data_IF_445306164061
#
_entry.id   IF_445306164061
#
_cell.length_a   1.000
_cell.length_b   1.000
_cell.length_c   1.000
_cell.angle_alpha   90.00
_cell.angle_beta   90.00
_cell.angle_gamma   90.00
#
_symmetry.space_group_name_H-M   'P 1'
#
loop_
_entity.id
_entity.type
_entity.pdbx_description
1 polymer ?
#
# COMPACT_ATOMS: atom_id res chain seq x y z
N UNK A 1 0.12 -40.09 12.42
CA UNK A 1 1.04 -39.42 11.94
C UNK A 1 0.20 -38.56 10.36
N UNK A 2 -0.24 -39.18 9.96
CA UNK A 2 -1.27 -38.12 8.66
C UNK A 2 -2.03 -37.16 9.46
N UNK A 3 -2.49 -37.16 10.79
CA UNK A 3 -3.32 -35.93 10.86
C UNK A 3 -2.16 -35.17 11.49
N UNK A 4 -0.95 -35.33 12.07
CA UNK A 4 0.36 -34.21 12.42
C UNK A 4 0.55 -33.56 11.06
N UNK A 5 1.04 -34.44 10.06
CA UNK A 5 1.42 -33.24 8.86
C UNK A 5 0.44 -32.63 7.94
N UNK A 6 -0.68 -32.57 8.01
CA UNK A 6 -1.91 -32.28 7.76
C UNK A 6 -1.90 -30.56 8.67
N UNK A 7 -1.54 -30.79 9.70
CA UNK A 7 -1.85 -29.69 10.63
C UNK A 7 -0.79 -28.63 10.67
N UNK A 8 0.56 -29.56 10.40
CA UNK A 8 1.74 -28.99 10.10
C UNK A 8 1.98 -27.58 8.70
N UNK A 9 1.11 -28.47 7.63
CA UNK A 9 1.26 -27.69 6.22
C UNK A 9 -0.54 -26.81 6.54
N UNK A 10 -1.22 -27.07 7.24
CA UNK A 10 -2.18 -25.55 7.00
C UNK A 10 -1.47 -24.47 8.13
N UNK A 11 -0.94 -25.03 9.02
CA UNK A 11 0.03 -23.91 9.77
C UNK A 11 1.19 -22.97 8.94
N UNK A 12 1.96 -23.61 8.15
CA UNK A 12 2.88 -23.04 7.33
C UNK A 12 1.84 -22.05 6.54
N UNK A 13 0.52 -22.31 5.88
CA UNK A 13 -0.07 -21.76 4.81
C UNK A 13 -0.74 -20.36 5.40
N UNK A 14 -1.05 -20.22 6.40
CA UNK A 14 -1.38 -18.99 7.52
C UNK A 14 -0.04 -17.91 7.53
N UNK A 15 0.71 -18.87 8.28
CA UNK A 15 2.05 -18.01 8.53
C UNK A 15 2.55 -17.29 7.44
N UNK A 16 2.51 -17.76 5.85
CA UNK A 16 2.98 -17.55 4.76
C UNK A 16 2.01 -16.42 4.43
N UNK A 17 0.64 -16.74 4.19
CA UNK A 17 -0.38 -15.66 4.02
C UNK A 17 -0.29 -14.37 4.93
N UNK A 18 -0.26 -14.58 6.42
CA UNK A 18 0.26 -13.18 6.90
C UNK A 18 1.25 -12.71 6.96
N UNK A 19 2.24 -13.34 6.57
CA UNK A 19 4.09 -12.79 6.10
C UNK A 19 3.64 -12.09 4.92
N UNK A 20 2.81 -13.23 3.85
CA UNK A 20 2.77 -12.31 2.47
C UNK A 20 1.86 -11.06 2.38
N UNK A 21 0.83 -11.00 3.19
CA UNK A 21 -0.54 -9.74 3.57
C UNK A 21 0.75 -8.66 4.41
N UNK A 22 1.27 -8.99 5.85
CA UNK A 22 1.80 -7.96 6.31
C UNK A 22 2.98 -7.71 5.85
N UNK A 23 3.91 -8.31 4.82
CA UNK A 23 5.22 -8.17 4.63
C UNK A 23 6.15 -8.37 5.53
N UNK A 24 5.73 -8.94 6.49
CA UNK A 24 6.62 -8.71 7.94
C UNK A 24 6.46 -10.61 8.90
N UNK A 25 8.04 -11.18 8.94
CA UNK A 25 8.05 -12.37 9.76
C UNK A 25 7.78 -12.05 10.98
N UNK A 26 7.82 -10.87 11.49
CA UNK A 26 8.18 -10.44 12.93
C UNK A 26 7.12 -11.62 14.43
N UNK A 27 5.94 -11.89 13.28
CA UNK A 27 5.28 -12.54 14.23
C UNK A 27 5.57 -14.31 14.43
N UNK A 28 6.05 -14.38 13.06
CA UNK A 28 6.51 -16.10 12.57
C UNK A 28 7.05 -16.50 14.26
N UNK A 29 6.94 -17.85 14.58
CA UNK A 29 7.43 -18.49 15.98
C UNK A 29 6.49 -18.24 17.01
N UNK A 30 5.22 -17.58 16.08
CA UNK A 30 3.60 -17.67 17.33
C UNK A 30 4.34 -17.26 18.23
N UNK A 31 5.01 -15.73 18.63
CA UNK A 31 5.36 -14.32 19.70
C UNK A 31 5.00 -13.63 18.86
N UNK A 32 4.92 -12.40 20.12
CA UNK A 32 4.61 -11.34 19.82
C UNK A 32 4.94 -10.02 21.20
N UNK A 33 5.15 -9.17 21.04
CA UNK A 33 5.02 -8.34 22.49
C UNK A 33 3.88 -7.95 23.49
N UNK A 34 3.67 -7.80 24.42
CA UNK A 34 2.45 -7.70 25.53
C UNK A 34 3.01 -5.69 25.48
N UNK A 35 2.10 -5.09 25.11
CA UNK A 35 1.99 -3.51 25.14
C UNK A 35 2.39 -3.58 26.95
N UNK A 36 1.84 -4.08 27.44
CA UNK A 36 1.36 -3.20 29.21
C UNK A 36 3.21 -3.70 29.46
N UNK A 37 3.77 -4.50 29.31
CA UNK A 37 5.07 -4.75 30.47
C UNK A 37 6.54 -4.93 28.80
N UNK A 38 6.02 -4.59 27.78
CA UNK A 38 6.75 -5.34 26.52
C UNK A 38 7.42 -6.57 26.49
N UNK A 39 6.87 -7.67 27.24
CA UNK A 39 7.58 -9.03 27.56
C UNK A 39 6.91 -9.78 26.39
N UNK A 40 8.37 -10.43 25.77
CA UNK A 40 7.56 -11.61 24.86
C UNK A 40 6.35 -12.66 25.25
N UNK A 41 5.28 -12.77 24.84
CA UNK A 41 4.35 -14.08 25.05
C UNK A 41 4.25 -14.36 23.45
N UNK A 42 4.15 -16.01 24.05
CA UNK A 42 3.66 -17.58 23.27
C UNK A 42 2.37 -17.22 22.94
N UNK A 43 1.97 -17.62 21.71
CA UNK A 43 0.05 -17.63 21.46
C UNK A 43 -0.25 -18.72 22.48
N UNK A 44 0.29 -19.45 22.34
CA UNK A 44 -0.02 -20.97 23.68
C UNK A 44 -0.35 -20.28 24.35
N UNK A 45 0.02 -19.64 25.40
CA UNK A 45 -0.35 -19.09 26.51
C UNK A 45 -0.87 -18.42 26.60
N UNK A 46 -0.97 -17.12 26.02
CA UNK A 46 -1.84 -15.72 25.53
C UNK A 46 -3.06 -16.11 25.14
N UNK A 47 -4.25 -15.22 26.01
CA UNK A 47 -5.37 -15.06 25.91
C UNK A 47 -5.89 -13.86 25.17
N UNK A 48 -6.92 -12.94 24.81
CA UNK A 48 -7.09 -11.75 24.24
C UNK A 48 -7.37 -10.90 25.54
N UNK A 49 -7.72 -11.87 26.70
CA UNK A 49 -7.63 -10.28 27.79
C UNK A 49 -6.04 -10.39 28.29
N UNK A 50 -5.26 -10.93 27.93
CA UNK A 50 -3.47 -10.82 27.83
C UNK A 50 -3.06 -9.51 27.60
N UNK A 51 -3.91 -9.52 26.15
CA UNK A 51 -3.26 -8.28 25.44
C UNK A 51 -3.83 -6.68 25.83
N UNK A 52 -3.50 -5.34 25.02
CA UNK A 52 -2.99 -5.53 24.04
C UNK A 52 -1.94 -6.11 23.56
N UNK A 53 -1.02 -6.85 22.30
CA UNK A 53 -0.04 -7.33 21.54
C UNK A 53 0.22 -6.70 20.40
N UNK A 54 1.82 -6.74 19.85
CA UNK A 54 2.07 -6.31 18.76
C UNK A 54 3.14 -6.82 18.33
N UNK A 55 3.47 -6.71 17.49
CA UNK A 55 5.06 -7.76 16.12
C UNK A 55 5.87 -6.47 16.96
N UNK A 56 6.85 -7.42 17.41
CA UNK A 56 8.37 -6.66 17.54
C UNK A 56 9.02 -5.94 16.49
N UNK A 57 9.08 -6.63 14.82
CA UNK A 57 9.04 -6.34 14.20
C UNK A 57 8.90 -4.96 12.99
N UNK A 58 7.69 -5.07 12.99
CA UNK A 58 6.98 -4.11 12.13
C UNK A 58 5.72 -2.96 13.13
N UNK A 59 6.07 -3.46 14.43
CA UNK A 59 5.39 -2.20 15.42
C UNK A 59 3.84 -2.91 15.82
N UNK A 60 3.10 -3.35 14.41
CA UNK A 60 1.97 -2.91 14.10
C UNK A 60 1.25 -3.95 15.40
N UNK A 61 -0.18 -3.51 16.31
CA UNK A 61 -0.73 -4.29 16.70
C UNK A 61 -1.14 -5.67 16.12
N UNK A 62 -0.81 -6.92 17.11
CA UNK A 62 -1.02 -8.36 17.27
C UNK A 62 -2.42 -8.48 17.57
N UNK A 63 -3.23 -9.49 17.24
CA UNK A 63 -4.21 -10.60 17.94
C UNK A 63 -3.65 -11.59 17.97
N UNK A 64 -4.05 -12.31 19.27
CA UNK A 64 -4.42 -13.94 19.37
C UNK A 64 -4.91 -13.83 19.10
N UNK A 65 -4.89 -15.43 17.91
CA UNK A 65 -5.39 -16.49 17.33
C UNK A 65 -5.72 -18.11 18.04
N UNK A 66 -6.98 -18.33 18.74
CA UNK A 66 -7.11 -19.26 19.30
C UNK A 66 -7.53 -20.13 18.51
N UNK A 67 -7.44 -21.56 17.67
CA UNK A 67 -7.81 -22.67 17.34
C UNK A 67 -7.96 -23.61 17.44
N UNK A 68 -8.85 -24.32 16.97
CA UNK A 68 -9.32 -25.90 17.34
C UNK A 68 -8.52 -27.11 16.67
N UNK A 69 -8.33 -26.39 15.22
CA UNK A 69 -7.49 -27.66 14.42
C UNK A 69 -6.22 -27.08 13.99
N UNK A 70 -5.57 -25.39 14.18
CA UNK A 70 -4.40 -25.52 14.31
C UNK A 70 -3.54 -24.71 15.44
N UNK A 71 -2.31 -24.78 15.32
CA UNK A 71 -1.45 -23.94 16.29
C UNK A 71 -2.18 -22.81 16.71
N UNK A 72 -2.02 -21.85 18.31
CA UNK A 72 -2.56 -20.89 18.27
C UNK A 72 -1.44 -19.99 17.62
N UNK A 73 -1.80 -18.72 17.05
CA UNK A 73 -0.73 -17.58 16.66
C UNK A 73 -0.92 -16.43 17.18
N UNK A 74 -0.43 -15.40 16.97
CA UNK A 74 -0.41 -14.26 16.45
C UNK A 74 -0.58 -13.46 14.59
N UNK A 75 -1.72 -12.92 14.86
CA UNK A 75 -1.46 -12.29 13.60
C UNK A 75 -1.73 -10.65 13.72
N UNK A 76 -1.05 -10.17 12.57
CA UNK A 76 -1.32 -8.61 12.34
C UNK A 76 -2.86 -8.18 12.27
N UNK A 77 -3.22 -6.92 12.96
CA UNK A 77 -4.52 -6.46 13.24
C UNK A 77 -4.98 -5.10 12.62
N UNK A 78 -3.82 -5.01 11.68
CA UNK A 78 -4.35 -3.50 10.97
C UNK A 78 -5.39 -3.24 9.78
N UNK A 79 -6.24 -2.64 10.03
CA UNK A 79 -7.01 -1.83 8.51
C UNK A 79 -6.44 -1.92 7.31
N UNK A 80 -7.52 -2.10 7.05
CA UNK A 80 -6.82 -2.49 5.06
C UNK A 80 -7.38 -1.17 4.87
N UNK A 81 -7.32 -0.75 3.03
CA UNK A 81 -8.23 -0.04 2.63
C UNK A 81 -9.61 -0.57 2.23
N UNK A 82 -10.72 0.39 2.20
CA UNK A 82 -11.85 -0.59 1.64
C UNK A 82 -12.58 -0.94 0.43
N UNK A 83 -11.56 -1.74 0.01
CA UNK A 83 -11.67 -2.16 -1.42
C UNK A 83 -12.25 -3.37 -1.82
N UNK A 84 -13.48 -3.74 -2.80
CA UNK A 84 -14.27 -4.20 -2.74
C UNK A 84 -13.18 -5.69 -3.38
N UNK A 85 -13.62 -6.98 -2.94
CA UNK A 85 -12.61 -8.06 -3.55
C UNK A 85 -13.03 -8.57 -4.42
N UNK A 86 -12.28 -9.59 -5.43
CA UNK A 86 -12.74 -9.53 -6.84
C UNK A 86 -13.77 -10.03 -7.45
N UNK A 87 -14.66 -10.68 -6.34
CA UNK A 87 -15.68 -11.26 -7.07
C UNK A 87 -16.73 -10.11 -7.09
N UNK A 88 -16.88 -8.96 -6.77
CA UNK A 88 -17.53 -7.77 -6.93
C UNK A 88 -17.05 -7.13 -7.57
N UNK A 89 -17.75 -6.83 -8.83
CA UNK A 89 -17.41 -5.61 -10.36
C UNK A 89 -18.01 -4.78 -9.98
N UNK A 90 -19.30 -5.01 -9.48
CA UNK A 90 -20.67 -3.73 -9.38
C UNK A 90 -19.36 -2.60 -9.05
N UNK A 91 -18.51 -2.28 -8.16
CA UNK A 91 -17.87 -1.07 -7.85
C UNK A 91 -16.81 -0.39 -8.63
N UNK A 92 -16.39 -1.78 -9.45
CA UNK A 92 -15.38 -1.25 -10.63
C UNK A 92 -16.37 -0.69 -11.90
N UNK A 93 -17.17 -1.47 -12.18
CA UNK A 93 -18.03 -1.29 -12.90
C UNK A 93 -19.23 0.41 -12.96
N UNK A 94 -19.08 0.85 -11.94
CA UNK A 94 -19.27 1.85 -11.34
C UNK A 94 -19.06 3.03 -11.33
N UNK A 95 -17.57 3.08 -10.95
CA UNK A 95 -16.26 3.68 -10.75
C UNK A 95 -15.97 3.93 -12.80
N UNK A 96 -16.06 3.17 -13.50
CA UNK A 96 -15.72 3.11 -14.84
C UNK A 96 -16.84 4.07 -15.56
N UNK A 97 -17.70 3.83 -15.47
CA UNK A 97 -19.27 4.18 -16.39
C UNK A 97 -19.22 5.91 -15.33
N UNK A 98 -19.03 6.07 -14.42
CA UNK A 98 -18.95 7.21 -13.54
C UNK A 98 -18.32 8.59 -14.37
N UNK A 99 -17.28 7.93 -14.50
CA UNK A 99 -15.74 8.44 -14.46
C UNK A 99 -16.23 8.22 -16.43
N UNK A 100 -16.47 7.41 -17.10
CA UNK A 100 -16.70 7.71 -18.77
C UNK A 100 -17.94 8.64 -19.32
N UNK A 101 -18.91 8.59 -18.23
CA UNK A 101 -20.07 9.64 -18.37
C UNK A 101 -19.37 10.82 -18.40
N UNK A 102 -18.56 11.18 -17.35
CA UNK A 102 -18.57 12.66 -17.01
C UNK A 102 -17.41 12.98 -18.41
N UNK A 103 -16.25 12.32 -18.65
CA UNK A 103 -15.52 12.97 -19.90
C UNK A 103 -16.28 12.49 -21.46
N UNK A 104 -17.01 11.82 -21.39
CA UNK A 104 -17.99 12.04 -22.33
C UNK A 104 -18.77 13.20 -22.91
N UNK A 105 -19.23 13.82 -21.75
CA UNK A 105 -19.93 15.18 -21.55
C UNK A 105 -18.66 16.21 -21.58
N UNK A 106 -17.81 15.93 -20.74
CA UNK A 106 -16.45 17.44 -20.67
C UNK A 106 -15.69 17.23 -21.79
N UNK A 107 -16.08 16.41 -22.80
CA UNK A 107 -14.83 15.77 -24.17
C UNK A 107 -15.40 15.25 -25.37
N UNK A 108 -16.83 15.61 -25.97
CA UNK A 108 -17.76 14.54 -27.05
C UNK A 108 -17.07 14.08 -28.29
N UNK A 109 -15.63 14.90 -28.41
CA UNK A 109 -14.74 14.63 -29.31
C UNK A 109 -13.58 13.57 -29.35
N UNK A 110 -13.73 13.52 -27.74
CA UNK A 110 -12.68 12.47 -27.35
C UNK A 110 -12.68 11.35 -27.30
N UNK A 111 -14.13 10.46 -28.17
CA UNK A 111 -14.26 9.44 -28.27
C UNK A 111 -13.82 8.38 -27.39
N UNK A 112 -14.15 8.96 -25.82
CA UNK A 112 -14.18 8.17 -24.72
C UNK A 112 -14.99 6.60 -24.66
N UNK A 113 -14.66 5.29 -24.28
CA UNK A 113 -15.18 3.88 -24.55
C UNK A 113 -14.30 3.17 -23.20
N UNK A 114 -15.42 2.31 -22.94
CA UNK A 114 -14.44 1.44 -21.62
C UNK A 114 -13.69 0.05 -22.36
N UNK A 115 -13.14 -0.14 -22.32
CA UNK A 115 -12.62 -1.53 -22.53
C UNK A 115 -11.80 -2.01 -23.79
N UNK A 116 -11.81 -0.63 -24.71
CA UNK A 116 -11.43 -0.55 -25.80
C UNK A 116 -10.11 -1.30 -26.56
N UNK A 117 -9.95 -2.03 -27.13
CA UNK A 117 -8.32 -2.53 -27.12
C UNK A 117 -8.23 -1.47 -27.86
N UNK A 118 -6.37 -1.66 -27.65
CA UNK A 118 -5.48 -0.73 -28.14
C UNK A 118 -4.63 -1.71 -29.01
N UNK A 119 -5.12 -2.02 -30.58
CA UNK A 119 -4.69 -3.50 -31.07
C UNK A 119 -2.90 -3.55 -31.19
N UNK A 120 -2.20 -3.99 -31.33
CA UNK A 120 -1.10 -4.77 -31.16
C UNK A 120 -0.64 -4.34 -32.36
N UNK A 121 0.95 -3.77 -32.58
CA UNK A 121 2.11 -2.96 -33.57
C UNK A 121 2.77 -3.97 -33.93
N UNK A 122 2.91 -4.71 -34.90
CA UNK A 122 4.17 -5.31 -35.18
C UNK A 122 5.38 -4.32 -35.74
N UNK A 123 4.80 -3.37 -36.07
CA UNK A 123 6.05 -2.62 -36.74
C UNK A 123 6.62 -1.92 -35.31
N UNK A 124 5.83 -1.27 -34.51
CA UNK A 124 6.35 -0.80 -33.36
C UNK A 124 6.80 -1.71 -31.85
N UNK A 125 6.68 -2.98 -32.47
CA UNK A 125 6.99 -3.82 -31.36
C UNK A 125 6.00 -4.26 -30.13
N UNK A 126 4.57 -3.47 -30.44
CA UNK A 126 3.72 -3.25 -29.25
C UNK A 126 2.62 -4.71 -28.72
N UNK A 127 2.17 -4.97 -27.83
CA UNK A 127 1.27 -6.22 -27.46
C UNK A 127 0.12 -5.15 -27.57
N UNK A 128 -1.16 -5.68 -27.53
CA UNK A 128 -2.46 -5.24 -27.40
C UNK A 128 -2.55 -5.12 -25.88
N UNK A 129 -3.43 -4.32 -25.76
CA UNK A 129 -3.28 -3.81 -24.34
C UNK A 129 -5.33 -3.27 -24.44
N UNK A 130 -6.01 -3.61 -23.40
CA UNK A 130 -7.11 -3.00 -23.05
C UNK A 130 -7.30 -2.03 -21.44
N UNK A 131 -7.35 -0.56 -21.90
CA UNK A 131 -7.64 0.07 -20.81
C UNK A 131 -9.07 0.31 -20.71
N UNK A 132 -8.99 -0.01 -19.03
CA UNK A 132 -10.52 0.01 -18.45
C UNK A 132 -11.80 1.04 -18.66
N UNK A 133 -11.05 2.90 -19.02
CA UNK A 133 -11.19 3.90 -20.21
C UNK A 133 -10.28 3.99 -20.91
N UNK A 134 -10.66 4.43 -22.47
CA UNK A 134 -9.66 5.08 -22.84
C UNK A 134 -10.20 6.15 -23.50
N UNK A 135 -9.42 7.21 -24.77
CA UNK A 135 -9.87 8.45 -25.40
C UNK A 135 -9.23 10.08 -25.19
N UNK A 136 -9.08 10.92 -25.55
CA UNK A 136 -8.59 12.15 -25.75
C UNK A 136 -9.04 13.16 -25.08
N UNK A 137 -8.18 14.09 -24.17
CA UNK A 137 -8.22 15.34 -23.93
C UNK A 137 -7.41 16.04 -25.09
N UNK A 138 -8.23 16.91 -26.10
CA UNK A 138 -7.39 17.60 -26.82
C UNK A 138 -6.55 16.32 -27.78
N UNK A 139 -5.82 16.57 -28.07
CA UNK A 139 -4.49 15.67 -28.40
C UNK A 139 -3.64 14.81 -27.99
N UNK A 140 -4.22 15.23 -26.36
CA UNK A 140 -3.52 13.58 -25.90
C UNK A 140 -4.02 12.54 -25.61
N UNK A 141 -3.60 11.40 -25.80
CA UNK A 141 -4.43 9.95 -25.68
C UNK A 141 -4.24 9.65 -24.07
N UNK A 142 -5.73 9.15 -23.54
CA UNK A 142 -5.29 9.08 -22.54
C UNK A 142 -5.80 7.48 -22.26
N UNK A 143 -5.21 6.78 -21.41
CA UNK A 143 -6.03 5.27 -20.37
C UNK A 143 -5.97 5.62 -19.50
N UNK A 144 -7.24 5.55 -18.52
CA UNK A 144 -7.44 4.82 -17.43
C UNK A 144 -7.78 3.45 -16.83
N UNK A 145 -6.88 3.33 -15.50
CA UNK A 145 -6.69 2.38 -15.35
C UNK A 145 -7.31 2.14 -13.73
N UNK A 146 -8.93 1.78 -13.31
CA UNK A 146 -9.67 1.37 -12.23
C UNK A 146 -9.11 -0.30 -11.58
N UNK A 147 -8.16 0.03 -10.60
CA UNK A 147 -7.52 -0.95 -10.10
C UNK A 147 -8.33 -1.85 -9.01
N UNK A 148 -8.73 -2.56 -9.19
CA UNK A 148 -9.40 -2.93 -7.64
C UNK A 148 -8.76 -4.43 -7.12
N UNK A 149 -8.02 -4.68 -8.10
CA UNK A 149 -7.60 -6.52 -7.85
C UNK A 149 -5.80 -5.93 -7.07
N UNK A 150 -5.12 -7.09 -6.84
CA UNK A 150 -3.92 -7.16 -6.51
C UNK A 150 -3.22 -7.94 -7.51
N UNK A 151 -3.67 -7.82 -8.93
CA UNK A 151 -3.00 -8.54 -9.66
C UNK A 151 -2.07 -8.24 -9.99
N UNK A 152 -0.94 -8.36 -9.25
CA UNK A 152 0.82 -8.98 -9.98
C UNK A 152 1.08 -7.37 -10.59
N UNK A 153 1.86 -6.06 -9.72
CA UNK A 153 3.19 -5.30 -10.29
C UNK A 153 3.37 -5.56 -11.43
N UNK A 154 3.74 -6.44 -12.00
CA UNK A 154 4.04 -7.23 -13.11
C UNK A 154 2.74 -6.27 -13.98
N UNK A 155 1.77 -6.67 -14.20
CA UNK A 155 0.96 -6.22 -15.07
C UNK A 155 0.32 -4.56 -15.44
N UNK A 156 0.50 -4.41 -13.94
CA UNK A 156 0.68 -2.83 -14.19
C UNK A 156 1.82 -2.06 -14.96
N UNK A 157 3.29 -3.01 -14.75
CA UNK A 157 4.77 -2.81 -15.65
C UNK A 157 4.22 -2.85 -16.25
N UNK A 158 3.80 -4.40 -17.06
CA UNK A 158 3.56 -4.33 -18.66
C UNK A 158 2.74 -3.52 -19.58
N UNK A 159 1.67 -3.19 -18.53
CA UNK A 159 0.79 -2.33 -19.39
C UNK A 159 1.33 -0.71 -19.49
N UNK A 160 1.90 0.02 -18.91
CA UNK A 160 2.90 1.07 -18.20
C UNK A 160 4.21 1.56 -19.49
N UNK A 161 4.70 -0.08 -19.82
CA UNK A 161 5.48 -0.17 -20.87
C UNK A 161 5.19 -0.05 -22.54
N UNK A 162 3.70 -0.60 -22.41
CA UNK A 162 3.20 -0.57 -23.60
C UNK A 162 2.41 0.94 -23.86
N UNK A 163 1.86 1.45 -22.87
CA UNK A 163 1.44 2.92 -22.90
C UNK A 163 2.40 3.78 -23.32
N UNK A 164 3.52 3.29 -22.71
CA UNK A 164 4.93 4.13 -22.90
C UNK A 164 5.05 4.54 -24.51
N UNK A 165 5.34 3.02 -25.21
CA UNK A 165 5.45 3.00 -26.43
C UNK A 165 4.71 3.53 -27.09
N UNK A 166 3.63 4.14 -26.67
CA UNK A 166 2.58 4.64 -27.83
C UNK A 166 2.27 6.02 -27.41
N UNK A 167 3.34 6.70 -26.84
CA UNK A 167 2.55 7.90 -26.12
C UNK A 167 1.56 8.08 -25.09
N UNK A 168 0.82 7.41 -24.49
CA UNK A 168 -0.37 7.33 -23.91
C UNK A 168 -0.30 7.76 -22.53
N UNK A 169 -0.66 8.61 -22.10
CA UNK A 169 -1.19 9.07 -20.87
C UNK A 169 -1.83 8.39 -19.73
N UNK A 170 -1.17 7.63 -18.60
CA UNK A 170 -2.42 6.93 -17.99
C UNK A 170 -2.40 7.38 -16.52
N UNK A 171 -3.72 7.19 -15.81
CA UNK A 171 -4.09 7.35 -15.04
C UNK A 171 -4.95 6.17 -14.26
N UNK A 172 -3.82 6.03 -12.65
CA UNK A 172 -4.52 4.68 -12.17
C UNK A 172 -5.52 5.19 -11.03
N UNK A 173 -7.11 4.76 -10.76
CA UNK A 173 -7.67 5.05 -9.69
C UNK A 173 -8.42 3.73 -8.91
N UNK A 174 -8.34 4.16 -7.95
CA UNK A 174 -8.77 2.81 -6.97
C UNK A 174 -10.02 2.99 -6.33
N UNK A 175 -11.10 2.85 -6.67
CA UNK A 175 -12.31 3.38 -6.49
C UNK A 175 -12.46 2.16 -4.84
N UNK A 176 -13.33 2.76 -3.84
CA UNK A 176 -13.47 2.19 -2.64
C UNK A 176 -15.10 2.61 -2.45
N UNK A 177 -15.27 1.39 -1.24
CA UNK A 177 -16.77 1.44 -1.12
C UNK A 177 -17.05 2.48 -0.37
N UNK A 178 -16.39 2.62 0.51
CA UNK A 178 -16.50 4.06 1.49
C UNK A 178 -15.66 4.86 1.73
N UNK A 179 -15.49 5.84 2.29
CA UNK A 179 -14.12 7.00 1.89
C UNK A 179 -12.96 6.20 3.13
N UNK A 180 -11.39 6.14 2.71
CA UNK A 180 -10.72 5.62 3.45
C UNK A 180 -10.66 5.94 5.08
N UNK A 181 -11.13 7.41 5.00
CA UNK A 181 -10.71 7.95 6.39
C UNK A 181 -9.68 8.03 7.04
N UNK A 182 -9.47 8.88 8.27
CA UNK A 182 -8.19 9.19 8.77
C UNK A 182 -7.39 8.29 9.44
N UNK A 183 -7.81 7.12 9.87
CA UNK A 183 -7.29 6.35 10.53
C UNK A 183 -6.55 5.67 9.97
N UNK A 184 -5.04 5.44 10.66
CA UNK A 184 -3.91 4.33 10.04
C UNK A 184 -4.57 2.99 9.82
N UNK A 185 -3.56 2.38 8.62
CA UNK A 185 -3.77 1.40 8.19
C UNK A 185 -2.79 1.06 7.37
N UNK A 186 -2.91 0.00 6.85
CA UNK A 186 -2.14 -0.92 5.93
C UNK A 186 -1.90 -0.58 4.56
N UNK A 187 -1.67 -0.41 3.80
CA UNK A 187 -1.64 0.01 2.37
C UNK A 187 -1.14 -1.35 1.98
N UNK A 188 -1.94 -1.72 0.33
CA UNK A 188 -1.43 -3.10 -0.31
C UNK A 188 -0.41 -3.11 -0.74
N UNK A 189 0.28 -4.34 -1.47
CA UNK A 189 1.40 -3.58 -2.08
C UNK A 189 1.34 -2.94 -3.24
N UNK A 190 0.23 -2.87 -4.26
CA UNK A 190 -0.07 -2.31 -5.52
C UNK A 190 -0.65 -0.86 -4.88
N UNK A 191 -1.03 -0.38 -4.46
CA UNK A 191 -1.29 1.32 -3.64
C UNK A 191 0.08 1.43 -3.04
N UNK A 192 1.10 1.14 -2.50
CA UNK A 192 2.90 1.06 -2.42
C UNK A 192 3.39 1.57 -3.77
N UNK A 193 3.09 0.68 -5.05
CA UNK A 193 3.34 0.56 -5.96
C UNK A 193 2.81 1.93 -6.57
N UNK A 194 1.64 2.01 -6.85
CA UNK A 194 1.20 3.30 -7.31
C UNK A 194 1.37 4.72 -6.76
N UNK A 195 1.37 4.46 -5.05
CA UNK A 195 1.81 5.63 -4.51
C UNK A 195 3.20 6.64 -5.18
N UNK A 196 4.39 5.04 -5.33
CA UNK A 196 5.47 5.10 -6.19
C UNK A 196 5.81 5.87 -7.32
N UNK A 197 4.67 5.26 -8.10
CA UNK A 197 4.51 5.49 -9.77
C UNK A 197 3.83 7.20 -9.87
N UNK A 198 3.08 7.94 -9.08
CA UNK A 198 2.43 8.98 -8.76
C UNK A 198 3.56 10.10 -7.75
N UNK A 199 4.65 9.76 -7.48
CA UNK A 199 5.29 10.56 -7.02
C UNK A 199 4.99 11.16 -5.57
N UNK A 200 4.44 9.76 -5.00
CA UNK A 200 4.26 9.95 -3.30
C UNK A 200 2.21 10.25 -3.12
N UNK A 201 1.50 9.74 -4.43
CA UNK A 201 0.00 10.11 -4.15
C UNK A 201 -0.69 8.84 -5.04
N UNK A 202 -1.31 8.80 -4.34
CA UNK A 202 -2.68 7.39 -4.66
C UNK A 202 -4.20 8.28 -4.83
N UNK A 203 -4.69 7.52 -6.19
CA UNK A 203 -5.63 8.29 -6.42
C UNK A 203 -7.08 7.37 -5.89
N UNK A 204 -7.54 7.79 -5.08
CA UNK A 204 -9.00 7.50 -4.60
C UNK A 204 -10.43 8.12 -5.50
N UNK A 205 -11.66 7.01 -5.35
CA UNK A 205 -12.78 7.10 -5.82
C UNK A 205 -13.46 6.59 -4.86
N UNK A 206 -14.70 7.23 -4.87
CA UNK A 206 -15.69 6.57 -4.11
C UNK A 206 -16.81 7.08 -4.62
N UNK A 207 -18.30 6.21 -4.64
CA UNK A 207 -19.54 6.08 -4.85
C UNK A 207 -19.85 7.80 -4.36
N UNK A 208 -21.06 8.11 -5.33
CA UNK A 208 -21.47 9.58 -5.46
C UNK A 208 -20.95 10.77 -4.93
N UNK A 209 -19.62 10.68 -4.85
CA UNK A 209 -18.61 11.61 -4.86
C UNK A 209 -18.67 13.18 -6.03
N UNK A 210 -19.41 12.95 -7.08
CA UNK A 210 -19.96 14.19 -7.62
C UNK A 210 -18.56 13.93 -8.56
N UNK A 211 -17.93 12.74 -8.97
CA UNK A 211 -17.02 12.57 -9.72
C UNK A 211 -15.64 12.76 -9.51
N UNK A 212 -15.28 13.47 -8.47
CA UNK A 212 -14.54 13.96 -8.08
C UNK A 212 -13.01 12.64 -7.60
N UNK A 213 -12.05 12.47 -7.79
CA UNK A 213 -11.15 11.78 -7.21
C UNK A 213 -10.01 12.28 -5.84
N UNK A 214 -10.26 11.63 -4.91
CA UNK A 214 -9.74 11.85 -4.22
C UNK A 214 -8.09 11.65 -3.67
N UNK A 215 -7.25 12.79 -3.65
CA UNK A 215 -5.83 12.36 -3.99
C UNK A 215 -5.26 12.35 -1.96
N UNK A 216 -4.45 10.93 -1.97
CA UNK A 216 -4.27 10.58 -0.86
C UNK A 216 -2.21 10.49 -0.82
N UNK A 217 -1.93 11.08 0.27
CA UNK A 217 -0.41 10.59 0.27
C UNK A 217 -0.19 9.37 1.54
N UNK A 218 0.52 8.51 1.63
CA UNK A 218 0.74 7.32 2.53
C UNK A 218 1.53 7.87 3.75
N UNK A 219 1.58 8.87 4.55
CA UNK A 219 2.18 9.53 5.30
C UNK A 219 2.72 8.89 6.60
N UNK A 220 4.04 8.73 7.91
CA UNK A 220 4.82 8.23 8.59
C UNK A 220 3.38 7.73 9.59
N UNK A 221 3.55 6.84 10.31
CA UNK A 221 3.26 6.75 12.00
C UNK A 221 4.00 6.29 12.95
N UNK A 222 3.92 6.97 13.96
CA UNK A 222 4.92 6.68 15.20
C UNK A 222 4.43 5.45 16.03
N UNK A 223 4.94 4.87 16.92
CA UNK A 223 4.53 4.42 18.66
C UNK A 223 5.41 4.68 19.33
N UNK A 224 5.21 4.89 20.43
CA UNK A 224 5.41 5.30 21.37
C UNK A 224 5.52 3.95 22.55
N UNK A 225 7.09 3.60 22.68
CA UNK A 225 7.75 2.38 23.36
C UNK A 225 7.68 2.95 24.64
N UNK A 226 6.61 2.14 25.58
CA UNK A 226 7.23 3.11 27.18
C UNK A 226 8.42 2.09 27.68
N UNK A 227 8.83 3.25 29.04
CA UNK A 227 9.77 2.55 29.51
C UNK A 227 9.54 1.45 30.37
N UNK A 228 9.93 0.09 30.45
CA UNK A 228 10.10 -1.39 31.27
C UNK A 228 11.30 -1.23 31.51
N UNK A 229 11.72 -1.98 33.31
CA UNK A 229 12.06 -2.56 33.98
C UNK A 229 12.22 -3.91 33.98
N UNK A 230 13.12 -5.17 33.47
CA UNK A 230 13.41 -6.09 34.04
C UNK A 230 14.23 -6.54 34.71
N UNK A 231 14.39 -8.03 35.19
CA UNK A 231 16.01 -8.71 35.43
C UNK A 231 16.50 -9.79 34.17
N UNK A 232 17.63 -9.62 34.03
CA UNK A 232 18.37 -10.41 32.76
C UNK A 232 18.27 -12.24 33.88
N UNK A 233 18.46 -13.52 32.96
CA UNK A 233 18.60 -14.78 33.31
C UNK A 233 19.59 -14.67 34.38
N UNK A 234 20.71 -13.67 34.67
CA UNK A 234 21.91 -13.69 35.05
C UNK A 234 21.36 -12.98 36.39
N UNK A 235 20.42 -12.50 36.24
CA UNK A 235 19.87 -11.37 38.02
C UNK A 235 20.57 -9.57 37.56
N UNK A 236 20.67 -9.34 36.34
CA UNK A 236 21.20 -8.32 36.23
C UNK A 236 19.80 -7.10 35.52
N UNK A 237 19.90 -6.01 36.36
CA UNK A 237 19.06 -4.96 36.26
C UNK A 237 19.06 -4.72 34.79
N UNK A 238 18.08 -4.89 33.82
CA UNK A 238 18.06 -4.14 32.47
C UNK A 238 16.97 -3.49 32.49
N UNK A 239 16.89 -2.04 31.54
CA UNK A 239 16.05 -1.03 31.33
C UNK A 239 15.78 -0.85 29.88
N UNK A 240 14.79 -0.92 29.37
CA UNK A 240 14.72 -0.19 27.41
C UNK A 240 12.95 0.49 27.59
N UNK A 241 13.02 1.28 26.93
CA UNK A 241 11.88 1.90 26.19
C UNK A 241 12.51 3.81 26.36
N UNK A 242 10.80 4.42 26.27
CA UNK A 242 11.36 6.10 26.57
C UNK A 242 11.17 6.57 24.86
N UNK A 243 11.25 6.01 24.24
CA UNK A 243 11.02 6.49 22.50
C UNK A 243 10.31 6.10 21.54
N UNK A 244 9.84 6.79 20.62
CA UNK A 244 8.87 6.92 19.41
C UNK A 244 10.07 5.64 18.13
N UNK A 245 9.21 4.32 17.68
CA UNK A 245 9.28 4.36 16.27
C UNK A 245 8.88 4.25 15.40
N UNK A 246 9.25 3.87 14.74
CA UNK A 246 8.36 4.11 12.97
C UNK A 246 8.01 3.10 12.83
N UNK A 247 6.41 2.83 12.37
CA UNK A 247 5.62 1.52 11.93
C UNK A 247 6.32 1.28 10.42
N UNK A 248 6.67 0.03 10.07
CA UNK A 248 7.10 -0.06 8.73
C UNK A 248 5.81 -0.26 7.92
N UNK A 249 5.16 -1.32 7.74
CA UNK A 249 4.15 -1.61 7.38
C UNK A 249 2.81 -0.82 7.80
N UNK A 250 2.55 0.05 8.43
CA UNK A 250 0.90 0.69 8.85
C UNK A 250 1.75 2.09 8.13
N UNK A 251 0.56 2.88 7.83
CA UNK A 251 0.74 4.49 7.37
C UNK A 251 -0.25 5.06 7.57
N UNK A 252 -0.24 6.63 7.90
CA UNK A 252 -1.47 7.60 8.01
C UNK A 252 -2.19 7.94 6.67
N UNK A 253 -3.15 8.36 6.57
CA UNK A 253 -3.57 9.00 4.96
C UNK A 253 -3.47 10.35 5.25
N UNK A 254 -3.09 10.71 4.66
CA UNK A 254 -2.74 12.27 4.52
C UNK A 254 -3.27 12.93 3.09
N UNK A 255 -4.86 13.61 2.90
CA UNK A 255 -5.53 13.55 2.15
C UNK A 255 -5.02 15.27 1.04
N UNK A 256 -5.61 15.23 -0.40
CA UNK A 256 -4.81 16.44 -0.90
C UNK A 256 -6.07 16.84 -0.84
N UNK A 257 -6.56 18.25 -1.95
CA UNK A 257 -7.69 18.34 -2.28
C UNK A 257 -8.47 17.25 -3.05
N UNK A 258 -10.15 17.75 -3.27
CA UNK A 258 -10.51 16.79 -3.80
C UNK A 258 -11.00 17.45 -5.75
N UNK A 259 -10.02 16.51 -6.33
CA UNK A 259 -9.42 16.77 -7.94
C UNK A 259 -10.79 16.38 -9.12
N UNK A 260 -10.89 16.94 -9.76
CA UNK A 260 -11.86 17.20 -11.39
C UNK A 260 -10.76 16.62 -12.32
N UNK A 261 -10.80 15.26 -12.60
CA UNK A 261 -9.81 14.63 -13.98
C UNK A 261 -9.59 15.22 -15.32
N UNK A 262 -10.69 16.34 -15.54
CA UNK A 262 -10.79 17.11 -16.65
C UNK A 262 -9.66 18.85 -16.24
N UNK A 263 -9.66 19.39 -14.88
CA UNK A 263 -9.08 20.37 -14.86
C UNK A 263 -7.80 20.34 -13.85
N UNK A 264 -7.69 19.40 -13.46
CA UNK A 264 -6.53 19.43 -11.96
C UNK A 264 -5.82 18.86 -12.58
N UNK A 265 -5.73 17.50 -13.47
CA UNK A 265 -4.67 16.59 -14.16
C UNK A 265 -3.66 17.58 -15.23
N UNK A 266 -2.31 17.36 -15.43
CA UNK A 266 -1.38 17.25 -16.13
C UNK A 266 -1.01 16.34 -17.01
N UNK A 267 -0.11 16.27 -17.66
CA UNK A 267 0.96 15.41 -18.53
C UNK A 267 2.35 15.77 -17.76
N UNK A 268 2.72 14.60 -17.45
CA UNK A 268 4.24 14.41 -17.22
C UNK A 268 5.19 13.14 -17.55
N UNK A 269 6.31 13.39 -17.82
CA UNK A 269 7.31 12.35 -18.22
C UNK A 269 7.94 11.99 -16.92
N UNK A 270 7.90 10.38 -16.83
CA UNK A 270 8.37 10.10 -15.32
C UNK A 270 9.39 9.06 -16.24
N UNK A 271 11.02 9.38 -15.47
CA UNK A 271 12.06 8.47 -15.76
C UNK A 271 11.81 6.79 -15.29
N UNK A 272 12.45 5.83 -15.39
CA UNK A 272 12.74 5.11 -15.04
C UNK A 272 13.19 5.01 -13.37
N UNK A 273 12.91 4.00 -12.51
CA UNK A 273 13.60 3.96 -10.79
C UNK A 273 13.34 2.68 -10.27
N UNK A 274 14.14 2.22 -9.44
CA UNK A 274 13.69 1.10 -8.58
C UNK A 274 12.93 1.28 -7.23
N UNK A 275 11.72 1.79 -7.03
CA UNK A 275 11.35 1.72 -5.71
C UNK A 275 11.92 0.43 -4.73
N UNK A 276 11.91 0.63 -3.27
CA UNK A 276 12.59 0.08 -2.11
C UNK A 276 11.72 -1.17 -2.06
N UNK A 277 10.24 -0.07 -2.11
CA UNK A 277 9.14 -0.72 -1.32
C UNK A 277 8.86 -1.99 -2.36
N UNK A 278 9.10 -1.55 -3.57
CA UNK A 278 8.05 -2.59 -4.82
C UNK A 278 9.20 -3.44 -5.46
N UNK A 279 9.19 -4.95 -5.38
CA UNK A 279 9.93 -6.03 -6.32
C UNK A 279 10.30 -5.77 -7.14
N UNK A 280 9.66 -4.74 -8.23
CA UNK A 280 9.83 -4.06 -9.67
C UNK A 280 9.78 -3.25 -9.77
N UNK A 281 10.85 -2.74 -10.91
CA UNK A 281 11.11 -1.12 -11.33
C UNK A 281 9.64 -0.74 -11.48
N UNK A 282 10.02 0.90 -11.45
CA UNK A 282 8.82 1.39 -12.56
C UNK A 282 9.45 2.13 -13.73
N UNK A 283 8.91 1.49 -14.74
CA UNK A 283 9.49 2.12 -16.40
C UNK A 283 9.34 3.86 -16.61
N UNK A 284 10.13 3.91 -17.65
CA UNK A 284 9.63 5.31 -18.24
C UNK A 284 8.31 5.17 -18.35
N UNK A 285 7.54 6.10 -18.22
CA UNK A 285 5.67 6.17 -18.66
C UNK A 285 5.74 7.45 -18.54
N UNK A 286 4.39 8.04 -18.93
CA UNK A 286 4.10 8.77 -19.37
C UNK A 286 2.65 9.08 -18.43
N UNK A 287 2.52 10.55 -17.63
CA UNK A 287 1.37 10.14 -16.22
C UNK A 287 0.60 11.14 -17.05
N UNK A 288 -0.95 11.06 -16.45
CA UNK A 288 -2.19 11.99 -16.31
C UNK A 288 -1.91 12.27 -14.71
N UNK A 289 -1.42 13.40 -14.28
CA UNK A 289 -1.04 13.53 -12.94
C UNK A 289 -1.57 14.30 -12.17
N UNK A 290 -1.88 15.04 -11.07
CA UNK A 290 -2.66 16.14 -11.03
C UNK A 290 -1.69 17.19 -10.67
N UNK A 291 -2.30 18.44 -10.82
CA UNK A 291 -1.24 19.91 -10.65
C UNK A 291 -0.95 20.20 -9.26
N UNK A 292 -1.26 19.71 -8.09
CA UNK A 292 -0.97 19.72 -6.75
C UNK A 292 0.18 20.17 -6.46
N UNK A 293 0.91 20.94 -5.83
CA UNK A 293 2.17 20.86 -4.87
C UNK A 293 2.18 19.58 -4.00
N UNK A 294 3.43 19.10 -3.71
CA UNK A 294 3.29 18.47 -2.61
C UNK A 294 2.31 18.99 -1.29
N UNK A 295 1.67 18.29 -1.02
CA UNK A 295 1.42 18.79 0.32
C UNK A 295 1.45 18.43 1.49
N UNK A 296 2.33 16.95 2.19
CA UNK A 296 2.75 16.12 3.53
C UNK A 296 4.27 16.98 3.33
N UNK A 297 4.82 16.73 4.62
CA UNK A 297 5.85 17.35 5.07
C UNK A 297 7.29 16.72 4.95
N UNK A 298 7.84 17.53 4.18
CA UNK A 298 9.17 17.80 3.67
C UNK A 298 9.85 16.69 5.16
N UNK A 299 9.82 17.23 6.51
CA UNK A 299 11.20 16.48 7.36
C UNK A 299 10.14 15.44 7.82
N UNK A 300 8.64 14.53 7.19
CA UNK A 300 8.79 13.41 7.58
C UNK A 300 10.08 12.70 7.68
N UNK A 301 10.83 12.96 6.48
CA UNK A 301 12.15 12.27 6.22
C UNK A 301 13.54 12.72 7.11
N UNK A 302 13.52 13.42 7.65
CA UNK A 302 14.83 13.95 8.64
C UNK A 302 14.46 13.36 10.13
N UNK A 303 13.08 13.06 10.91
CA UNK A 303 13.02 12.17 11.67
C UNK A 303 13.55 10.95 11.86
N UNK A 304 13.39 10.33 10.48
CA UNK A 304 14.12 8.96 10.32
C UNK A 304 15.66 9.07 10.61
N UNK A 305 16.43 9.70 10.59
CA UNK A 305 18.28 9.87 10.46
C UNK A 305 18.55 9.16 12.01
N UNK A 306 17.38 10.20 13.22
CA UNK A 306 17.44 10.28 14.14
C UNK A 306 16.79 9.12 15.17
N UNK A 307 15.88 8.64 14.91
CA UNK A 307 15.22 7.39 15.15
C UNK A 307 15.84 6.42 14.93
N UNK A 308 16.42 5.94 13.51
CA UNK A 308 17.32 4.44 12.92
C UNK A 308 18.46 4.33 13.87
N UNK A 309 18.97 5.52 14.08
CA UNK A 309 20.53 5.26 14.82
C UNK A 309 19.93 4.62 16.36
N UNK A 310 19.19 5.16 17.03
CA UNK A 310 18.68 4.72 18.29
C UNK A 310 18.14 3.33 18.30
N UNK A 311 17.47 3.14 17.01
CA UNK A 311 16.64 1.54 17.03
C UNK A 311 17.46 0.73 16.71
N UNK A 312 18.57 1.00 15.81
CA UNK A 312 19.81 -0.04 15.23
C UNK A 312 20.56 -0.20 16.45
N UNK A 313 20.84 0.83 17.18
CA UNK A 313 21.61 0.51 18.38
C UNK A 313 21.11 -0.88 19.27
N UNK A 314 19.85 -0.21 19.41
CA UNK A 314 18.94 -1.53 20.72
C UNK A 314 18.36 -2.24 20.04
N UNK A 315 18.36 -2.56 18.95
CA UNK A 315 17.68 -4.39 18.19
C UNK A 315 18.50 -4.49 17.34
N UNK A 316 19.64 -5.75 17.40
CA UNK A 316 20.02 -6.18 16.32
C UNK A 316 20.09 -6.74 15.17
N UNK A 317 18.45 -6.60 15.24
CA UNK A 317 17.90 -7.03 14.01
C UNK A 317 16.91 -6.09 13.27
N UNK A 318 16.70 -4.57 13.79
CA UNK A 318 16.19 -3.62 13.58
C UNK A 318 16.58 -2.42 12.48
N UNK A 319 16.55 -3.44 11.33
CA UNK A 319 16.49 -2.76 9.76
C UNK A 319 15.54 -1.45 9.13
N UNK A 320 15.97 -0.25 9.38
CA UNK A 320 14.62 0.82 8.98
C UNK A 320 14.80 0.63 7.88
N UNK A 321 15.49 0.45 7.01
CA UNK A 321 15.15 0.67 5.54
C UNK A 321 14.00 0.84 5.16
N UNK A 322 13.24 2.07 5.24
CA UNK A 322 12.11 2.51 5.17
C UNK A 322 11.68 2.26 3.90
N UNK A 323 10.89 1.26 3.42
CA UNK A 323 10.35 1.06 1.88
C UNK A 323 9.78 2.08 1.40
N UNK A 324 9.51 3.34 1.67
CA UNK A 324 9.31 4.59 0.77
C UNK A 324 10.21 5.27 0.29
N UNK A 325 10.95 5.49 -0.83
CA UNK A 325 12.02 5.93 -1.49
C UNK A 325 12.40 7.95 -1.23
N UNK A 326 13.33 8.10 -0.49
CA UNK A 326 13.66 9.71 -1.00
C UNK A 326 13.45 9.72 -2.77
N UNK A 327 12.58 10.81 -2.58
CA UNK A 327 12.51 11.59 -4.18
C UNK A 327 13.56 13.04 -4.09
N UNK A 328 14.47 12.60 -5.30
CA UNK A 328 15.45 13.82 -4.83
C UNK A 328 14.90 15.00 -6.16
N UNK A 329 13.85 14.69 -6.70
CA UNK A 329 13.53 15.70 -7.76
C UNK A 329 12.40 16.04 -6.67
N UNK A 330 12.27 17.48 -6.90
CA UNK A 330 11.97 18.88 -6.08
C UNK A 330 10.38 18.54 -6.93
N UNK A 331 9.37 18.48 -6.73
CA UNK A 331 8.44 18.45 -7.73
C UNK A 331 6.89 19.16 -7.09
#
# INVERSE_FOLDING_TARGET
MKDINNAKEENSKEIDKDIYSSRCSGLAGQKARRKLDNQIVYADYATKSDGPFYCPVCLSDAIVRKCTEKVDHFAHSARQSPIIGKKDRFLHEQCQNEILEYLQKSFPLGKWEKERPIPKNEKYGTKEVVPDISGRIGDLPIAIEVQISPYTINKIYDKLVEYQKRGVLVLYIIPLYKELGEEVFRPRLFEKYLHSLYYGRVYYWTPNNNNKIVSAHFGRCTRWIEESTWFSEDGEECSGGGYYLTFRTIRKPLFGEQLDIVKDFKQIQRKEFIPVNAKKKIPTCSLFIDKQMKWWNKKEYVIQKESIAESTELIEEYDPIDDYDEYSDDF
#
